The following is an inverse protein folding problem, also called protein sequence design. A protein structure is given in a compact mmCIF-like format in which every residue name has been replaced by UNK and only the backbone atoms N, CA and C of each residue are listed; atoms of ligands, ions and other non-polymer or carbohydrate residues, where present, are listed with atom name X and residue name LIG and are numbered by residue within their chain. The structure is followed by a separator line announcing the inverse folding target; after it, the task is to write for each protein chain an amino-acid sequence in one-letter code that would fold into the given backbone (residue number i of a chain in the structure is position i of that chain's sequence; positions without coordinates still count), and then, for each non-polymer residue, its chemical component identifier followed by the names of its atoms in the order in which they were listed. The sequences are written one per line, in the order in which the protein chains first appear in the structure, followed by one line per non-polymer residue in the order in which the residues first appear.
data_IF_548835906986
#
_entry.id   IF_548835906986
#
_cell.length_a   1.000
_cell.length_b   1.000
_cell.length_c   1.000
_cell.angle_alpha   90.00
_cell.angle_beta   90.00
_cell.angle_gamma   90.00
#
_symmetry.space_group_name_H-M   'P 1'
#
loop_
_entity.id
_entity.type
_entity.pdbx_description
1 polymer ?
#
# COMPACT_ATOMS: atom_id res chain seq x y z
N UNK A 1 -7.87 -6.75 18.06
CA UNK A 1 -6.76 -6.94 17.48
C UNK A 1 -7.22 -8.16 16.18
N UNK A 2 -6.69 -7.62 15.00
CA UNK A 2 -7.51 -8.02 14.02
C UNK A 2 -6.90 -9.50 13.72
N UNK A 3 -5.54 -9.53 14.08
CA UNK A 3 -4.79 -10.49 13.80
C UNK A 3 -3.86 -10.93 15.13
N UNK A 4 -3.62 -11.65 16.18
CA UNK A 4 -3.19 -12.00 17.19
C UNK A 4 -1.60 -11.69 16.77
N UNK A 5 -0.84 -11.09 18.25
CA UNK A 5 0.24 -10.17 17.73
C UNK A 5 1.49 -11.70 17.32
N UNK A 6 2.34 -11.09 16.30
CA UNK A 6 3.42 -12.25 16.21
C UNK A 6 2.78 -13.20 15.04
N UNK A 7 1.67 -13.09 14.42
CA UNK A 7 1.03 -13.98 13.53
C UNK A 7 1.08 -13.49 12.22
N UNK A 8 0.96 -12.27 11.88
CA UNK A 8 1.40 -11.30 10.93
C UNK A 8 3.00 -11.03 10.85
N UNK A 9 2.87 -10.64 9.45
CA UNK A 9 4.29 -9.74 9.21
C UNK A 9 3.88 -9.28 7.92
N UNK A 10 5.29 -7.85 7.41
CA UNK A 10 5.03 -7.59 6.12
C UNK A 10 6.60 -7.77 6.00
N UNK A 11 7.27 -7.38 4.56
CA UNK A 11 8.53 -7.19 4.28
C UNK A 11 7.99 -6.65 2.87
N UNK A 12 9.29 -5.71 3.34
CA UNK A 12 9.51 -4.48 1.49
C UNK A 12 10.60 -5.64 0.94
N UNK A 13 10.36 -5.84 -0.51
CA UNK A 13 10.98 -6.71 -1.21
C UNK A 13 11.39 -5.39 -2.89
N UNK A 14 12.89 -5.25 -2.35
CA UNK A 14 13.07 -4.32 -3.30
C UNK A 14 14.43 -5.20 -4.26
N UNK A 15 14.62 -3.98 -5.73
CA UNK A 15 15.10 -4.70 -6.85
C UNK A 15 14.71 -6.02 -7.89
N UNK A 16 13.49 -6.05 -7.80
CA UNK A 16 12.55 -6.43 -8.00
C UNK A 16 11.25 -6.03 -8.66
N UNK A 17 10.58 -5.97 -9.80
CA UNK A 17 9.75 -5.46 -11.26
C UNK A 17 8.51 -6.72 -10.39
N UNK A 18 7.27 -6.05 -10.04
CA UNK A 18 6.16 -6.62 -9.77
C UNK A 18 5.88 -7.91 -10.32
N UNK A 19 5.61 -8.29 -11.40
CA UNK A 19 5.55 -9.05 -12.32
C UNK A 19 6.56 -10.41 -12.06
N UNK A 20 8.03 -10.21 -11.26
CA UNK A 20 8.56 -11.36 -10.66
C UNK A 20 8.47 -11.61 -9.45
N UNK A 21 7.67 -10.61 -8.78
CA UNK A 21 7.12 -10.63 -7.18
C UNK A 21 5.91 -11.54 -7.49
N UNK A 22 4.98 -11.44 -8.46
CA UNK A 22 3.64 -12.31 -8.64
C UNK A 22 3.66 -13.38 -8.88
N UNK A 23 4.63 -14.06 -10.25
CA UNK A 23 5.44 -15.65 -10.16
C UNK A 23 6.06 -15.98 -9.06
N UNK A 24 6.69 -15.15 -8.07
CA UNK A 24 7.02 -15.70 -6.96
C UNK A 24 6.18 -16.09 -5.60
N UNK A 25 5.20 -15.31 -5.85
CA UNK A 25 4.24 -15.76 -4.90
C UNK A 25 2.99 -16.53 -5.51
N UNK A 26 3.17 -17.12 -6.45
CA UNK A 26 1.99 -18.46 -6.92
C UNK A 26 2.19 -19.23 -6.40
N UNK A 27 0.66 -19.49 -5.95
CA UNK A 27 0.19 -21.23 -5.11
C UNK A 27 1.44 -20.84 -3.51
N UNK A 28 1.50 -19.62 -3.65
CA UNK A 28 1.15 -19.58 -1.87
C UNK A 28 -0.07 -18.56 -1.25
N UNK A 29 -0.15 -19.54 -0.66
CA UNK A 29 -1.50 -18.76 0.67
C UNK A 29 -1.40 -17.96 1.18
N UNK A 30 -2.27 -16.91 1.71
CA UNK A 30 -1.67 -16.47 3.29
C UNK A 30 -0.38 -15.60 3.11
N UNK A 31 -0.39 -14.58 1.64
CA UNK A 31 0.39 -13.54 1.65
C UNK A 31 -0.02 -12.66 0.42
N UNK A 32 0.39 -12.09 0.42
CA UNK A 32 -0.34 -10.88 -0.23
C UNK A 32 0.11 -9.30 -0.45
N UNK A 33 -0.03 -8.97 -1.82
CA UNK A 33 0.71 -7.65 -2.23
C UNK A 33 0.34 -6.44 -1.21
N UNK A 34 1.36 -5.62 -0.51
CA UNK A 34 0.22 -4.83 0.23
C UNK A 34 0.69 -3.27 0.37
N UNK A 35 1.76 -3.12 -0.82
CA UNK A 35 2.16 -1.48 -0.96
C UNK A 35 2.98 -1.75 -2.64
N UNK A 36 2.57 -0.90 -3.65
CA UNK A 36 3.39 -0.67 -4.73
C UNK A 36 3.87 0.55 -4.61
N UNK A 37 4.90 0.84 -3.70
CA UNK A 37 5.40 1.90 -3.25
C UNK A 37 6.63 2.97 -4.77
N UNK A 38 7.30 1.98 -5.40
CA UNK A 38 8.25 2.70 -6.19
C UNK A 38 7.99 1.14 -7.37
N UNK A 39 8.62 1.53 -8.82
CA UNK A 39 9.05 0.70 -9.58
C UNK A 39 9.43 -0.90 -9.35
N UNK A 40 10.76 -0.83 -8.53
CA UNK A 40 11.12 -1.61 -7.79
C UNK A 40 11.23 -1.52 -6.13
N UNK A 41 10.27 -1.67 -6.02
CA UNK A 41 10.00 -1.19 -4.43
C UNK A 41 8.48 -2.13 -3.79
N UNK A 42 8.54 -3.39 -3.78
CA UNK A 42 6.95 -3.73 -3.24
C UNK A 42 6.92 -4.26 -1.69
N UNK A 43 5.85 -4.27 -1.19
CA UNK A 43 5.84 -4.81 0.07
C UNK A 43 4.47 -5.95 -0.16
N UNK A 44 5.32 -6.84 0.89
CA UNK A 44 4.08 -8.30 1.09
C UNK A 44 3.68 -8.06 2.25
N UNK A 45 2.24 -8.95 2.47
CA UNK A 45 1.56 -8.89 3.78
C UNK A 45 0.49 -9.88 4.24
N UNK A 46 0.96 -10.81 5.30
CA UNK A 46 0.36 -12.08 5.21
C UNK A 46 0.72 -12.86 6.64
N UNK A 47 0.32 -13.67 6.62
CA UNK A 47 1.08 -14.75 8.25
C UNK A 47 2.35 -14.86 7.86
N UNK A 48 2.77 -14.71 9.01
CA UNK A 48 4.37 -14.61 8.92
C UNK A 48 4.73 -15.94 8.26
N UNK A 49 4.56 -17.20 8.27
CA UNK A 49 5.46 -18.01 8.00
C UNK A 49 5.16 -18.08 6.28
N UNK A 50 3.79 -17.53 5.98
CA UNK A 50 3.59 -17.40 4.57
C UNK A 50 4.70 -16.55 3.71
N UNK A 51 5.31 -15.47 4.83
CA UNK A 51 5.90 -13.96 4.20
C UNK A 51 7.63 -14.44 4.36
N UNK A 52 7.60 -15.40 5.14
CA UNK A 52 8.92 -15.91 5.07
C UNK A 52 9.43 -16.96 4.28
N UNK A 53 8.30 -17.65 3.54
CA UNK A 53 8.24 -18.50 2.57
C UNK A 53 8.54 -17.73 0.93
N UNK A 54 7.54 -16.77 1.39
CA UNK A 54 7.72 -15.81 0.01
C UNK A 54 9.20 -15.22 0.27
N UNK A 55 9.46 -14.90 1.15
CA UNK A 55 11.09 -13.96 1.18
C UNK A 55 12.02 -14.81 0.73
N UNK A 56 11.91 -16.58 0.58
CA UNK A 56 12.67 -17.27 0.51
C UNK A 56 12.88 -17.75 -0.95
N UNK A 57 11.77 -18.27 -1.61
CA UNK A 57 11.52 -17.45 -2.93
C UNK A 57 12.07 -16.17 -3.64
N UNK A 58 11.80 -15.21 -3.20
CA UNK A 58 12.09 -13.96 -3.93
C UNK A 58 13.73 -13.51 -3.47
N UNK A 59 14.46 -14.11 -2.58
CA UNK A 59 15.91 -13.90 -2.53
C UNK A 59 16.64 -15.23 -4.20
N UNK A 60 16.08 -16.19 -4.14
CA UNK A 60 16.32 -17.19 -5.01
C UNK A 60 16.53 -16.08 -6.63
N UNK A 61 15.61 -15.10 -6.75
CA UNK A 61 15.25 -14.18 -7.64
C UNK A 61 16.08 -12.73 -7.54
N UNK A 62 17.38 -13.38 -6.84
CA UNK A 62 18.27 -12.01 -5.79
C UNK A 62 17.26 -10.44 -6.03
N UNK A 63 15.92 -10.66 -5.30
CA UNK A 63 15.51 -9.56 -4.83
C UNK A 63 16.22 -9.25 -3.26
N UNK A 64 16.22 -7.91 -2.66
CA UNK A 64 16.71 -7.66 -1.21
C UNK A 64 15.25 -7.62 -0.63
N UNK A 65 15.25 -8.43 0.48
CA UNK A 65 13.83 -8.47 1.39
C UNK A 65 14.24 -7.97 2.82
N UNK A 66 13.72 -7.16 3.15
CA UNK A 66 13.59 -6.12 4.42
C UNK A 66 12.14 -6.76 5.43
N UNK A 67 12.30 -7.64 6.19
CA UNK A 67 11.09 -7.44 7.16
C UNK A 67 10.76 -6.23 7.88
N UNK A 68 9.56 -5.77 7.75
CA UNK A 68 9.36 -4.57 8.62
C UNK A 68 9.02 -4.74 10.03
N UNK A 69 9.21 -3.84 11.02
CA UNK A 69 9.25 -3.96 12.38
C UNK A 69 7.61 -3.94 12.84
N UNK A 70 6.62 -4.55 12.29
CA UNK A 70 5.52 -4.88 12.24
C UNK A 70 4.83 -6.22 12.88
N UNK A 71 4.03 -6.42 13.17
CA UNK A 71 3.38 -7.46 13.59
C UNK A 71 1.89 -7.80 12.63
N UNK A 72 1.23 -6.59 12.53
CA UNK A 72 -0.27 -6.98 11.75
C UNK A 72 0.24 -6.96 10.33
N UNK A 73 -0.67 -7.68 9.41
CA UNK A 73 -0.33 -7.77 8.02
C UNK A 73 -1.27 -6.88 7.17
N UNK A 74 -1.11 -5.52 7.20
CA UNK A 74 -1.60 -4.21 7.01
C UNK A 74 -1.96 -4.88 5.56
N UNK A 75 -2.71 -4.05 4.81
CA UNK A 75 -3.69 -4.03 3.39
C UNK A 75 -3.27 -5.56 3.05
N UNK A 76 -3.89 -6.16 3.34
CA UNK A 76 -4.22 -7.65 3.39
C UNK A 76 -5.63 -8.19 3.73
N UNK A 77 -6.10 -9.64 3.32
CA UNK A 77 -7.23 -9.80 3.57
C UNK A 77 -7.40 -10.66 4.90
N UNK A 78 -6.68 -10.23 6.16
CA UNK A 78 -6.46 -11.05 6.87
C UNK A 78 -6.68 -9.72 7.98
N UNK A 79 -6.92 -8.50 7.25
CA UNK A 79 -7.58 -7.55 8.36
C UNK A 79 -9.08 -6.99 7.98
N UNK A 80 -9.55 -8.28 7.88
CA UNK A 80 -10.88 -8.30 7.72
C UNK A 80 -11.83 -7.71 8.62
N UNK A 81 -11.24 -8.32 10.34
CA UNK A 81 -11.54 -7.89 11.40
C UNK A 81 -11.61 -6.58 12.02
N UNK A 82 -10.74 -6.46 11.32
CA UNK A 82 -10.49 -4.32 11.38
C UNK A 82 -11.59 -3.63 10.79
N UNK A 83 -11.44 -3.90 9.65
CA UNK A 83 -12.37 -3.04 8.71
C UNK A 83 -13.71 -3.48 9.41
N UNK A 84 -14.60 -4.55 9.68
CA UNK A 84 -15.54 -4.24 9.82
C UNK A 84 -15.98 -3.64 11.31
N UNK A 85 -15.03 -3.12 11.78
CA UNK A 85 -14.92 -2.43 13.17
C UNK A 85 -14.76 -1.05 12.86
N UNK A 86 -13.95 -0.72 11.93
CA UNK A 86 -14.14 0.55 11.50
C UNK A 86 -15.29 0.73 10.40
N UNK A 87 -15.89 0.01 9.88
CA UNK A 87 -16.97 0.54 9.57
C UNK A 87 -18.15 0.98 10.30
N UNK A 88 -17.92 0.56 11.63
CA UNK A 88 -19.13 1.21 12.75
C UNK A 88 -19.00 2.36 13.50
N UNK A 89 -17.62 2.64 13.48
CA UNK A 89 -17.24 4.02 13.69
C UNK A 89 -17.31 5.09 12.46
N UNK A 90 -16.71 4.45 11.10
CA UNK A 90 -16.72 5.67 10.08
C UNK A 90 -18.32 5.79 9.77
N UNK A 91 -19.07 5.04 10.07
CA UNK A 91 -21.02 5.13 9.72
C UNK A 91 -21.01 6.26 10.59
N UNK A 92 -20.67 6.75 11.20
CA UNK A 92 -21.24 7.80 12.50
C UNK A 92 -20.14 9.26 11.99
N UNK A 93 -19.47 9.25 10.95
CA UNK A 93 -18.55 10.56 10.86
C UNK A 93 -18.96 11.15 9.59
N UNK A 94 -19.33 12.05 10.19
CA UNK A 94 -19.86 13.04 8.75
C UNK A 94 -19.08 13.24 7.97
N UNK A 95 -18.65 13.48 6.63
CA UNK A 95 -18.03 13.47 5.46
C UNK A 95 -18.67 14.36 4.79
N UNK A 96 -17.50 15.30 4.30
CA UNK A 96 -18.69 16.47 3.03
C UNK A 96 -17.58 16.35 1.98
N UNK A 97 -18.17 16.90 1.03
CA UNK A 97 -17.32 16.88 -0.02
C UNK A 97 -15.57 17.58 -0.42
N UNK A 98 -14.52 16.67 -0.46
CA UNK A 98 -13.80 17.63 -0.19
C UNK A 98 -12.97 18.66 -0.97
N UNK A 99 -12.64 19.82 -0.51
CA UNK A 99 -12.40 21.04 -1.50
C UNK A 99 -11.30 20.65 -2.49
N UNK A 100 -10.59 19.73 -2.79
CA UNK A 100 -9.86 19.34 -3.69
C UNK A 100 -9.75 17.53 -3.81
N UNK A 101 -9.66 16.87 -4.75
CA UNK A 101 -10.16 15.84 -4.79
C UNK A 101 -8.74 14.87 -3.99
N UNK A 102 -8.91 13.61 -3.52
CA UNK A 102 -8.82 13.05 -2.54
C UNK A 102 -8.26 11.94 -3.35
N UNK A 103 -7.18 11.53 -3.96
CA UNK A 103 -6.43 10.19 -4.17
C UNK A 103 -6.82 8.67 -3.80
N UNK A 104 -7.30 8.02 -3.97
CA UNK A 104 -8.00 6.67 -2.98
C UNK A 104 -7.02 5.91 -3.66
N UNK A 105 -6.19 4.99 -2.58
CA UNK A 105 -5.24 3.98 -2.71
C UNK A 105 -5.60 2.26 -3.34
N UNK A 106 -7.30 2.43 -3.23
CA UNK A 106 -7.59 1.14 -3.78
C UNK A 106 -7.54 1.59 -5.50
N UNK A 107 -8.70 2.35 -5.90
CA UNK A 107 -8.92 2.84 -7.32
C UNK A 107 -7.66 4.03 -7.97
N UNK A 108 -6.64 4.24 -7.11
CA UNK A 108 -5.38 5.22 -7.65
C UNK A 108 -6.18 6.07 -8.82
N UNK A 109 -7.13 7.06 -8.51
CA UNK A 109 -7.69 7.73 -9.03
C UNK A 109 -8.07 8.89 -7.91
N UNK A 110 -8.42 10.00 -8.23
CA UNK A 110 -9.49 10.98 -7.26
C UNK A 110 -10.51 10.84 -7.30
N UNK A 111 -11.05 11.28 -5.96
CA UNK A 111 -12.06 11.19 -5.34
C UNK A 111 -13.14 12.10 -5.03
N UNK A 112 -14.04 12.72 -4.99
CA UNK A 112 -15.31 14.03 -4.67
C UNK A 112 -15.72 13.51 -4.20
N UNK A 113 -16.98 12.41 -4.02
CA UNK A 113 -18.24 11.99 -3.60
C UNK A 113 -18.02 11.87 -1.99
N UNK A 114 -18.36 11.89 -1.03
CA UNK A 114 -18.41 11.70 0.32
C UNK A 114 -18.71 10.10 0.61
N UNK A 115 -19.69 10.14 -0.21
CA UNK A 115 -19.86 8.02 0.13
C UNK A 115 -19.00 7.21 -0.44
N UNK A 116 -18.77 7.40 -1.60
CA UNK A 116 -17.58 6.65 -2.20
C UNK A 116 -16.49 6.82 -1.88
N UNK A 117 -15.83 8.42 -0.77
CA UNK A 117 -14.80 8.03 -0.42
C UNK A 117 -14.47 7.30 1.50
N UNK A 118 -15.97 7.19 1.91
CA UNK A 118 -16.55 6.39 2.86
C UNK A 118 -16.08 5.04 2.44
N UNK A 119 -16.55 4.53 1.03
CA UNK A 119 -16.54 3.07 0.67
C UNK A 119 -14.76 2.95 0.74
N UNK A 120 -14.64 3.47 0.02
CA UNK A 120 -12.84 3.47 -0.12
C UNK A 120 -12.00 3.53 0.83
N UNK A 121 -12.17 4.34 2.08
CA UNK A 121 -11.53 4.10 3.36
C UNK A 121 -11.63 2.54 3.56
N UNK A 122 -12.75 2.10 3.90
CA UNK A 122 -12.98 0.64 4.64
C UNK A 122 -12.51 -0.28 3.34
N UNK A 123 -12.31 -0.42 1.98
CA UNK A 123 -11.93 -1.50 0.90
C UNK A 123 -10.37 -1.24 1.23
N UNK A 124 -9.49 0.02 2.02
CA UNK A 124 -8.10 0.44 0.93
C UNK A 124 -7.52 -0.66 2.87
N UNK A 125 -8.41 -1.24 4.08
CA UNK A 125 -7.75 -1.67 4.93
C UNK A 125 -7.43 -3.09 4.45
N UNK A 126 -7.92 -4.04 3.42
CA UNK A 126 -8.14 -5.30 2.98
C UNK A 126 -7.46 -5.33 1.63
N UNK A 127 -7.16 -3.83 0.95
CA UNK A 127 -6.46 -4.02 -0.20
C UNK A 127 -4.98 -3.25 -0.52
N UNK A 128 -4.22 -3.39 -1.44
CA UNK A 128 -2.98 -2.72 -2.22
C UNK A 128 -2.92 -1.33 -1.77
N UNK A 129 -1.92 -0.40 -1.57
CA UNK A 129 -1.66 0.42 -1.52
C UNK A 129 -1.13 0.47 -2.90
N UNK A 130 -1.83 1.41 -3.97
CA UNK A 130 -1.75 1.38 -5.11
C UNK A 130 -0.69 2.55 -5.61
N UNK A 131 0.17 3.15 -5.05
CA UNK A 131 0.98 4.59 -4.69
C UNK A 131 1.58 4.79 -6.45
N UNK A 132 2.47 4.17 -6.68
CA UNK A 132 3.01 4.15 -7.95
C UNK A 132 2.07 4.63 -9.02
N UNK A 133 0.60 4.22 -9.01
CA UNK A 133 -0.34 4.16 -9.95
C UNK A 133 -0.72 5.45 -9.87
N UNK A 134 -1.08 5.81 -8.28
CA UNK A 134 -1.48 6.99 -8.33
C UNK A 134 -0.40 8.09 -8.68
N UNK A 135 0.66 8.23 -8.17
CA UNK A 135 2.15 8.97 -8.87
C UNK A 135 1.96 9.39 -10.49
N UNK A 136 1.33 8.12 -11.63
CA UNK A 136 1.94 8.36 -12.15
C UNK A 136 0.20 9.01 -13.52
N UNK A 137 -0.99 8.46 -12.22
CA UNK A 137 -1.96 9.06 -12.61
C UNK A 137 -1.86 10.56 -12.65
N UNK A 138 -1.23 11.05 -11.44
CA UNK A 138 -1.44 12.11 -10.71
C UNK A 138 -0.36 13.13 -12.27
N UNK A 139 0.95 12.54 -12.21
CA UNK A 139 2.03 13.05 -13.60
C UNK A 139 0.78 13.12 -14.94
N UNK A 140 -0.18 12.13 -15.69
CA UNK A 140 -0.90 12.45 -16.29
C UNK A 140 -1.85 13.53 -16.51
N UNK A 141 -1.96 13.90 -15.38
CA UNK A 141 -2.71 14.96 -15.19
C UNK A 141 -2.25 16.56 -14.66
N UNK A 142 -0.82 16.33 -15.32
CA UNK A 142 -0.03 17.68 -15.11
C UNK A 142 0.63 17.81 -13.78
N UNK A 143 0.48 17.32 -12.72
CA UNK A 143 0.65 17.57 -11.35
C UNK A 143 2.32 17.04 -11.43
N UNK A 144 2.99 18.22 -11.41
CA UNK A 144 4.35 18.57 -11.34
C UNK A 144 5.40 18.89 -9.67
N UNK A 145 4.75 19.43 -8.68
CA UNK A 145 4.84 19.41 -7.86
C UNK A 145 4.13 18.45 -6.72
N UNK A 146 4.92 18.07 -5.68
CA UNK A 146 4.41 17.21 -4.36
C UNK A 146 4.72 18.04 -3.14
N UNK A 147 4.03 18.19 -1.80
CA UNK A 147 4.71 18.16 -0.94
C UNK A 147 4.17 17.46 0.21
N UNK A 148 5.28 16.61 1.08
CA UNK A 148 5.07 15.99 2.35
C UNK A 148 4.94 16.63 3.35
N UNK A 149 3.77 16.30 4.05
CA UNK A 149 3.73 17.15 5.55
C UNK A 149 3.63 16.49 6.30
N UNK A 150 4.65 16.27 7.57
CA UNK A 150 5.02 15.32 8.31
C UNK A 150 6.14 15.45 8.89
N UNK A 151 6.49 14.34 9.44
CA UNK A 151 7.89 13.64 9.88
C UNK A 151 8.17 12.99 8.95
N UNK A 152 9.53 13.30 8.67
CA UNK A 152 10.63 12.13 7.70
C UNK A 152 10.01 12.46 6.46
N UNK A 153 10.93 11.85 5.51
CA UNK A 153 10.73 12.41 4.02
C UNK A 153 10.56 10.97 3.03
N UNK A 154 9.86 10.26 3.27
CA UNK A 154 9.68 8.87 2.98
C UNK A 154 8.89 8.80 1.54
N UNK A 155 7.74 9.20 1.73
CA UNK A 155 6.74 9.78 0.05
C UNK A 155 7.31 10.78 -0.57
N UNK A 156 8.25 11.61 -0.14
CA UNK A 156 9.23 12.42 -0.80
C UNK A 156 10.54 11.32 -1.60
N UNK A 157 11.00 10.69 -1.11
CA UNK A 157 11.58 9.32 -1.67
C UNK A 157 10.78 8.62 -2.55
N UNK A 158 10.19 8.32 -2.44
CA UNK A 158 9.15 7.50 -3.21
C UNK A 158 8.67 8.19 -4.99
N UNK A 159 8.78 9.23 -4.80
CA UNK A 159 8.15 10.18 -5.66
C UNK A 159 9.12 10.30 -6.63
N UNK A 160 10.03 10.63 -6.04
CA UNK A 160 11.74 10.77 -6.67
C UNK A 160 11.75 9.53 -7.47
N UNK A 161 11.67 8.49 -6.97
CA UNK A 161 12.19 7.24 -7.56
C UNK A 161 10.88 6.50 -8.35
N UNK A 162 10.03 7.28 -8.72
CA UNK A 162 8.97 7.10 -9.47
C UNK A 162 8.95 7.90 -10.74
N UNK A 163 8.54 8.75 -10.60
CA UNK A 163 8.38 10.40 -11.63
C UNK A 163 10.03 11.23 -11.54
N UNK A 164 10.34 10.81 -13.11
CA UNK A 164 11.64 11.47 -13.16
C UNK A 164 11.61 12.64 -13.38
N UNK A 165 10.48 13.72 -13.84
CA UNK A 165 10.67 15.41 -13.70
C UNK A 165 9.41 16.19 -12.79
N UNK A 166 9.52 15.28 -12.10
CA UNK A 166 8.32 16.37 -10.09
C UNK A 166 9.63 16.60 -9.60
N UNK A 167 9.17 17.62 -8.65
CA UNK A 167 9.72 18.12 -7.60
C UNK A 167 9.11 17.79 -6.50
N UNK A 168 9.49 17.41 -5.24
CA UNK A 168 9.09 17.19 -4.16
C UNK A 168 9.85 17.50 -3.29
N UNK A 169 8.88 17.90 -2.23
CA UNK A 169 9.38 18.81 -0.81
C UNK A 169 8.84 18.57 -0.27
N UNK A 170 9.36 18.58 1.25
CA UNK A 170 9.10 18.28 2.95
C UNK A 170 9.07 19.22 4.15
#
# INVERSE_FOLDING_TARGET
EAVPVGEGAMAAVLKLPLEEIQKALEGLEGVEIANLNAPEQTVISGRRQAVEEAAERLKERRARVVFLPVSAPFHSSLMAPARKRLAEDLAQVPLRRPRFPVYSNVTARPEEDPERIRALLLEQITAPVRWVEILRDMEARGVKRFLEFGSGEVLKGLVLRTLKEAEALS
#
